data_IF_210408402188
#
_entry.id   IF_210408402188
#
_cell.length_a   1.000
_cell.length_b   1.000
_cell.length_c   1.000
_cell.angle_alpha   90.00
_cell.angle_beta   90.00
_cell.angle_gamma   90.00
#
_symmetry.space_group_name_H-M   'P 1'
#
loop_
_entity.id
_entity.type
_entity.pdbx_description
1 polymer ?
#
# COMPACT_ATOMS: atom_id res chain seq x y z
N UNK A 1 -21.59 6.01 5.59
CA UNK A 1 -20.78 6.14 4.36
C UNK A 1 -20.17 4.65 4.29
N UNK A 2 -20.96 4.30 3.15
CA UNK A 2 -20.24 2.94 2.57
C UNK A 2 -19.23 2.77 1.88
N UNK A 3 -18.13 1.47 1.98
CA UNK A 3 -17.17 1.35 1.52
C UNK A 3 -17.03 0.97 -0.02
N UNK A 4 -18.41 1.11 -0.26
CA UNK A 4 -18.41 0.47 -1.82
C UNK A 4 -18.80 1.78 -2.76
N UNK A 5 -18.74 3.59 -2.33
CA UNK A 5 -18.22 4.40 -2.85
C UNK A 5 -16.46 4.66 -3.00
N UNK A 6 -15.93 3.67 -1.87
CA UNK A 6 -14.65 4.28 -2.27
C UNK A 6 -13.87 2.57 -2.66
N UNK A 7 -14.57 1.70 -2.85
CA UNK A 7 -14.50 0.76 -4.02
C UNK A 7 -14.41 1.14 -5.45
N UNK A 8 -15.82 2.21 -5.60
CA UNK A 8 -16.19 2.65 -6.85
C UNK A 8 -15.46 3.65 -7.68
N UNK A 9 -14.75 4.68 -6.32
CA UNK A 9 -14.03 5.90 -6.62
C UNK A 9 -13.04 5.21 -7.57
N UNK A 10 -12.16 3.85 -6.74
CA UNK A 10 -10.71 3.96 -6.45
C UNK A 10 -10.79 3.06 -7.93
N UNK A 11 -11.39 1.70 -8.37
CA UNK A 11 -11.41 0.94 -9.41
C UNK A 11 -12.27 1.40 -10.76
N UNK A 12 -13.23 2.35 -10.45
CA UNK A 12 -13.94 2.62 -11.73
C UNK A 12 -14.56 3.87 -12.16
N UNK A 13 -14.14 5.18 -10.92
CA UNK A 13 -14.15 6.60 -11.19
C UNK A 13 -12.82 7.54 -11.47
N UNK A 14 -11.41 6.97 -11.22
CA UNK A 14 -10.58 7.15 -11.48
C UNK A 14 -9.79 6.37 -12.33
N UNK A 15 -9.08 6.99 -13.28
CA UNK A 15 -7.77 6.30 -14.47
C UNK A 15 -7.16 5.69 -13.37
N UNK A 16 -6.54 4.44 -13.55
CA UNK A 16 -5.77 3.74 -13.14
C UNK A 16 -3.89 4.05 -13.04
N UNK A 17 -4.17 4.89 -13.63
CA UNK A 17 -2.34 5.57 -14.25
C UNK A 17 -2.35 6.59 -12.73
N UNK A 18 -3.65 6.84 -12.26
CA UNK A 18 -3.45 7.60 -11.11
C UNK A 18 -2.99 7.51 -9.69
N UNK A 19 -3.11 5.88 -9.75
CA UNK A 19 -2.97 5.05 -8.68
C UNK A 19 -1.33 5.17 -8.33
N UNK A 20 -0.51 5.61 -9.38
CA UNK A 20 0.78 5.62 -9.03
C UNK A 20 2.09 6.45 -9.59
N UNK A 21 0.73 7.70 -9.94
CA UNK A 21 1.61 9.17 -10.29
C UNK A 21 1.32 9.69 -8.89
N UNK A 22 2.56 10.63 -8.98
CA UNK A 22 2.39 11.67 -7.97
C UNK A 22 1.55 12.73 -8.64
N UNK A 23 0.23 13.62 -8.16
CA UNK A 23 -0.31 14.25 -8.60
C UNK A 23 -1.20 14.99 -7.47
N UNK A 24 -0.54 16.44 -7.05
CA UNK A 24 -1.06 17.04 -6.14
C UNK A 24 -2.38 17.78 -5.72
N UNK A 25 -2.67 17.63 -7.25
CA UNK A 25 -4.47 17.53 -6.95
C UNK A 25 -5.66 16.79 -7.03
N UNK A 26 -5.08 15.23 -7.30
CA UNK A 26 -5.21 13.96 -6.91
C UNK A 26 -5.41 13.91 -5.44
N UNK A 27 -4.17 14.22 -4.92
CA UNK A 27 -4.04 14.15 -2.92
C UNK A 27 -4.82 15.59 -2.59
N UNK A 28 -5.36 16.31 -3.03
CA UNK A 28 -6.09 17.15 -2.87
C UNK A 28 -7.52 16.57 -2.90
N UNK A 29 -8.07 16.08 -3.49
CA UNK A 29 -9.21 15.59 -3.96
C UNK A 29 -9.51 14.29 -2.99
N UNK A 30 -8.06 13.46 -2.50
CA UNK A 30 -8.69 12.29 -2.06
C UNK A 30 -8.91 13.25 -0.63
N UNK A 31 -8.00 13.94 -0.13
CA UNK A 31 -7.99 14.45 1.44
C UNK A 31 -9.40 14.83 1.49
N UNK A 32 -9.97 15.88 0.33
CA UNK A 32 -11.39 16.86 0.68
C UNK A 32 -12.08 15.94 0.66
N UNK A 33 -12.25 14.51 0.22
CA UNK A 33 -13.51 13.76 0.23
C UNK A 33 -13.26 12.20 1.44
N UNK A 34 -11.87 11.90 1.26
CA UNK A 34 -11.93 10.52 2.00
C UNK A 34 -10.92 11.03 4.05
N UNK A 35 -10.37 12.10 3.85
CA UNK A 35 -9.63 11.86 4.95
C UNK A 35 -10.34 11.63 6.84
N UNK A 36 -11.21 12.17 6.19
CA UNK A 36 -12.15 11.46 7.51
C UNK A 36 -12.45 9.67 7.81
N UNK A 37 -12.25 9.41 6.73
CA UNK A 37 -12.39 8.00 6.55
C UNK A 37 -11.17 7.16 7.02
N UNK A 38 -10.28 7.98 6.72
CA UNK A 38 -8.66 7.61 6.81
C UNK A 38 -8.58 7.40 8.41
N UNK A 39 -8.95 9.01 8.73
CA UNK A 39 -9.27 9.09 10.52
C UNK A 39 -10.00 7.77 11.08
N UNK A 40 -11.48 7.60 10.83
CA UNK A 40 -12.03 6.64 11.54
C UNK A 40 -11.30 5.24 10.84
N UNK A 41 -10.20 4.65 10.29
CA UNK A 41 -9.92 3.59 9.68
C UNK A 41 -8.73 3.17 10.57
N UNK A 42 -7.91 4.22 11.17
CA UNK A 42 -6.81 4.59 11.85
C UNK A 42 -7.20 4.23 13.37
N UNK A 43 -8.36 4.83 13.71
CA UNK A 43 -9.42 4.40 15.26
C UNK A 43 -9.97 3.34 15.21
N UNK A 44 -9.83 2.43 13.93
CA UNK A 44 -10.78 1.09 14.47
C UNK A 44 -12.20 1.21 13.93
N UNK A 45 -12.72 2.44 13.75
CA UNK A 45 -14.25 2.65 14.22
C UNK A 45 -14.78 2.15 12.66
N UNK A 46 -14.04 1.31 11.77
CA UNK A 46 -15.03 1.00 10.63
C UNK A 46 -14.24 -0.23 10.57
N UNK A 47 -14.04 -1.40 11.60
CA UNK A 47 -13.80 -2.49 11.41
C UNK A 47 -15.14 -3.03 11.16
N UNK A 48 -16.32 -2.88 11.74
CA UNK A 48 -17.45 -3.67 11.13
C UNK A 48 -17.63 -3.73 9.44
N UNK A 49 -16.68 -3.22 8.63
CA UNK A 49 -16.05 -3.10 7.27
C UNK A 49 -15.99 -4.92 7.20
N UNK A 50 -15.20 -5.01 7.72
CA UNK A 50 -14.34 -6.55 7.19
C UNK A 50 -15.42 -7.67 7.53
N UNK A 51 -16.35 -7.69 7.28
CA UNK A 51 -17.75 -8.95 7.28
C UNK A 51 -17.52 -9.04 5.72
N UNK A 52 -17.33 -8.04 4.75
CA UNK A 52 -17.33 -8.10 3.24
C UNK A 52 -15.81 -7.86 2.61
N UNK A 53 -15.73 -8.19 1.61
CA UNK A 53 -14.37 -8.40 0.76
C UNK A 53 -13.93 -6.91 0.44
N UNK A 54 -14.93 -6.58 -0.30
CA UNK A 54 -15.26 -4.65 -0.35
C UNK A 54 -14.84 -4.01 0.54
N UNK A 55 -15.81 -4.32 1.50
CA UNK A 55 -15.09 -3.64 2.81
C UNK A 55 -13.85 -3.81 3.53
N UNK A 56 -13.28 -5.08 3.53
CA UNK A 56 -11.97 -5.06 3.76
C UNK A 56 -11.30 -4.66 2.82
N UNK A 57 -11.50 -4.33 1.59
CA UNK A 57 -10.53 -4.32 0.83
C UNK A 57 -10.45 -2.63 0.46
N UNK A 58 -11.26 -2.22 0.67
CA UNK A 58 -11.62 -0.09 1.33
C UNK A 58 -11.01 0.08 2.55
N UNK A 59 -10.69 -0.95 3.17
CA UNK A 59 -9.61 -0.65 4.82
C UNK A 59 -8.35 -0.60 4.45
N UNK A 60 -8.37 -1.49 3.27
CA UNK A 60 -6.62 -1.58 3.02
C UNK A 60 -6.02 -0.46 2.10
N UNK A 61 -7.49 -0.06 1.19
CA UNK A 61 -7.03 1.42 0.32
C UNK A 61 -6.97 2.79 1.47
N UNK A 62 -7.74 2.47 2.42
CA UNK A 62 -7.64 3.92 3.50
C UNK A 62 -6.52 3.77 4.18
N UNK A 63 -5.70 2.83 4.42
CA UNK A 63 -4.53 2.46 5.40
C UNK A 63 -3.24 2.80 4.61
N UNK A 64 -3.52 2.11 3.97
CA UNK A 64 -2.16 1.84 2.85
C UNK A 64 -2.20 2.59 1.59
N UNK A 65 -3.28 3.20 1.35
CA UNK A 65 -2.60 4.11 -0.10
C UNK A 65 -3.35 5.43 0.02
N UNK A 66 -4.54 5.27 0.61
CA UNK A 66 -4.81 6.87 0.79
C UNK A 66 -4.50 7.80 1.90
N UNK A 67 -3.38 6.97 2.60
CA UNK A 67 -2.65 7.78 3.77
C UNK A 67 -1.44 8.31 3.09
N UNK A 68 -0.65 7.59 1.71
CA UNK A 68 0.34 7.93 1.27
C UNK A 68 -0.16 9.22 0.34
N UNK A 69 -1.37 9.31 -0.45
CA UNK A 69 -1.15 10.58 -1.32
C UNK A 69 -2.01 11.55 0.18
N UNK A 70 -2.79 11.16 1.40
CA UNK A 70 -2.94 12.47 1.93
C UNK A 70 -1.91 13.28 2.66
N UNK A 71 -1.41 12.41 3.69
CA UNK A 71 -0.44 12.81 3.83
C UNK A 71 0.96 12.95 3.54
N UNK A 72 1.15 12.72 2.38
CA UNK A 72 2.72 12.78 1.14
C UNK A 72 3.37 13.67 2.08
N UNK A 73 4.71 13.57 1.97
CA UNK A 73 5.87 13.74 2.62
C UNK A 73 5.68 14.08 4.10
N UNK A 74 5.19 13.48 4.80
CA UNK A 74 4.81 13.55 6.42
C UNK A 74 5.06 12.33 6.54
N UNK A 75 5.43 11.78 7.68
CA UNK A 75 5.47 10.58 8.89
C UNK A 75 4.07 9.76 8.92
N UNK A 76 3.39 10.69 8.58
CA UNK A 76 1.27 10.16 8.69
C UNK A 76 1.05 9.28 7.16
N UNK A 77 2.29 9.14 6.64
CA UNK A 77 2.10 8.12 5.31
C UNK A 77 1.94 7.34 5.79
N UNK A 78 2.62 6.63 6.58
CA UNK A 78 2.94 5.50 7.18
C UNK A 78 2.38 4.89 8.02
N UNK A 79 1.57 5.41 8.75
CA UNK A 79 0.94 5.34 10.04
C UNK A 79 0.02 3.87 9.79
N UNK A 80 -0.38 3.79 8.80
CA UNK A 80 -1.43 2.68 8.53
C UNK A 80 -0.70 1.61 8.44
N UNK A 81 0.36 1.63 7.80
CA UNK A 81 0.86 0.78 7.00
C UNK A 81 0.81 -0.98 8.09
N UNK A 82 1.23 -0.90 9.16
CA UNK A 82 1.25 -2.20 10.09
C UNK A 82 -0.37 -2.88 10.47
N UNK A 83 -1.37 -1.97 10.08
CA UNK A 83 -3.09 -2.41 10.40
C UNK A 83 -3.00 -2.63 8.69
N UNK A 84 -2.59 -2.26 7.87
CA UNK A 84 -2.88 -2.63 6.36
C UNK A 84 -2.65 -3.75 6.36
N UNK A 85 -1.59 -3.94 6.34
CA UNK A 85 -0.15 -5.56 6.52
C UNK A 85 -1.02 -6.60 6.99
N UNK A 86 -1.51 -6.62 8.46
CA UNK A 86 -2.28 -7.20 9.35
C UNK A 86 -3.64 -8.02 8.37
N UNK A 87 -4.59 -6.91 7.87
CA UNK A 87 -5.98 -7.05 6.64
C UNK A 87 -4.85 -7.86 5.87
N UNK A 88 -4.19 -7.79 5.02
CA UNK A 88 -3.34 -8.47 4.16
C UNK A 88 -2.82 -9.44 4.12
N UNK A 89 -2.34 -10.10 5.18
CA UNK A 89 -1.61 -11.52 5.90
C UNK A 89 -3.39 -12.25 6.22
N UNK A 90 -4.38 -11.61 6.67
CA UNK A 90 -5.49 -12.27 7.11
C UNK A 90 -6.24 -12.38 5.82
N UNK A 91 -6.67 -11.54 5.02
CA UNK A 91 -7.16 -11.54 3.75
C UNK A 91 -6.81 -12.71 2.82
N UNK A 92 -5.37 -13.04 2.70
CA UNK A 92 -4.66 -14.15 2.19
C UNK A 92 -5.10 -15.46 2.80
N UNK A 93 -5.32 -15.48 4.11
CA UNK A 93 -5.10 -16.57 4.91
C UNK A 93 -6.85 -17.00 4.86
N UNK A 94 -7.93 -16.05 4.42
CA UNK A 94 -9.61 -16.43 4.12
C UNK A 94 -9.87 -16.87 2.74
N UNK A 95 -8.57 -16.40 2.18
CA UNK A 95 -8.46 -17.06 0.34
C UNK A 95 -9.03 -16.04 -0.33
N UNK A 96 -9.38 -14.57 -0.08
CA UNK A 96 -9.44 -13.27 -1.03
C UNK A 96 -8.43 -13.46 -2.41
N UNK A 97 -7.34 -14.20 -2.16
CA UNK A 97 -6.83 -13.82 -3.41
C UNK A 97 -7.31 -14.85 -4.88
N UNK A 98 -8.41 -15.16 -4.24
CA UNK A 98 -9.47 -16.44 -5.48
C UNK A 98 -10.26 -15.90 -5.70
N UNK A 99 -9.88 -14.30 -5.54
CA UNK A 99 -11.40 -13.35 -6.28
C UNK A 99 -11.22 -13.26 -7.89
N UNK A 100 -11.56 -12.90 -8.95
CA UNK A 100 -11.54 -12.40 -10.17
C UNK A 100 -10.80 -11.64 -10.60
N UNK A 101 -11.31 -10.37 -9.76
CA UNK A 101 -10.55 -9.30 -10.45
C UNK A 101 -9.09 -8.82 -10.03
N UNK A 102 -8.37 -9.31 -10.80
CA UNK A 102 -7.03 -8.83 -10.77
C UNK A 102 -6.12 -7.68 -10.17
N UNK A 103 -7.16 -6.15 -10.14
CA UNK A 103 -6.63 -5.25 -9.02
C UNK A 103 -6.70 -5.36 -7.85
N UNK A 104 -7.72 -6.20 -7.21
CA UNK A 104 -8.35 -6.27 -6.14
C UNK A 104 -7.58 -7.44 -5.48
N UNK A 105 -6.97 -7.81 -6.04
CA UNK A 105 -5.88 -8.97 -5.64
C UNK A 105 -4.20 -8.70 -5.39
N UNK A 106 -4.11 -7.16 -6.22
CA UNK A 106 -3.44 -6.02 -6.53
C UNK A 106 -3.06 -5.18 -4.80
N UNK A 107 -4.27 -4.92 -5.01
CA UNK A 107 -4.37 -3.92 -3.93
C UNK A 107 -4.13 -4.74 -2.54
N UNK A 108 -4.95 -6.29 -2.27
CA UNK A 108 -4.76 -6.72 -1.20
C UNK A 108 -3.51 -7.46 -0.82
N UNK A 109 -2.44 -7.04 -1.78
CA UNK A 109 -1.19 -7.65 -1.54
C UNK A 109 -0.20 -6.83 -1.60
N UNK A 110 -0.70 -5.06 -1.56
CA UNK A 110 0.29 -4.02 -1.49
C UNK A 110 0.88 -3.69 -0.28
N UNK A 111 -0.08 -3.90 0.79
CA UNK A 111 0.86 -3.70 1.98
C UNK A 111 1.83 -4.96 2.50
N UNK A 112 2.02 -6.12 2.06
CA UNK A 112 2.89 -7.12 1.82
C UNK A 112 4.61 -6.46 1.27
N UNK A 113 4.12 -6.00 -0.03
CA UNK A 113 4.58 -5.17 -0.97
C UNK A 113 5.57 -3.88 0.11
N UNK A 114 5.01 -3.41 0.80
CA UNK A 114 5.22 -2.02 1.63
C UNK A 114 5.92 -2.28 2.72
N UNK A 115 6.04 -3.53 3.31
CA UNK A 115 6.51 -4.16 4.54
C UNK A 115 7.78 -3.96 4.55
N UNK A 116 8.73 -3.46 5.76
CA UNK A 116 10.13 -3.37 5.84
C UNK A 116 10.98 -5.06 6.64
N UNK A 117 10.05 -5.85 6.73
CA UNK A 117 10.37 -7.20 7.16
C UNK A 117 10.63 -8.45 5.90
N UNK A 118 11.70 -8.39 6.07
CA UNK A 118 12.10 -9.11 5.40
C UNK A 118 11.29 -11.03 5.03
N UNK A 119 10.87 -11.17 5.78
CA UNK A 119 9.83 -12.29 5.98
C UNK A 119 9.19 -12.60 5.64
N UNK A 120 8.27 -11.00 5.38
CA UNK A 120 6.98 -10.66 4.84
C UNK A 120 7.29 -10.78 3.58
N UNK A 121 8.61 -9.70 2.82
CA UNK A 121 8.78 -10.26 1.49
C UNK A 121 9.07 -11.50 0.84
N UNK A 122 9.36 -12.17 1.44
CA UNK A 122 9.77 -13.38 1.29
C UNK A 122 8.49 -14.12 0.87
N UNK A 123 7.44 -14.15 2.13
CA UNK A 123 6.38 -14.69 1.91
C UNK A 123 5.70 -14.03 0.88
N UNK A 124 5.31 -12.70 0.41
CA UNK A 124 5.13 -12.25 -0.57
C UNK A 124 5.03 -12.73 -2.13
N UNK A 125 6.33 -12.99 -2.71
CA UNK A 125 7.15 -12.89 -3.85
C UNK A 125 5.95 -14.14 -4.57
N UNK A 126 5.89 -15.74 -4.09
CA UNK A 126 5.18 -16.59 -4.94
C UNK A 126 3.88 -16.17 -4.62
N UNK A 127 2.97 -15.34 -3.97
CA UNK A 127 1.92 -14.83 -3.86
C UNK A 127 1.59 -13.87 -5.15
N UNK A 128 2.10 -12.64 -5.04
CA UNK A 128 2.63 -11.98 -6.59
C UNK A 128 2.74 -12.72 -7.40
N UNK A 129 3.57 -13.03 -7.74
CA UNK A 129 3.79 -14.06 -8.89
C UNK A 129 2.31 -15.24 -9.40
N UNK A 130 1.56 -15.85 -8.37
CA UNK A 130 0.95 -16.42 -8.57
C UNK A 130 -0.40 -15.59 -9.36
N UNK A 131 -0.71 -14.83 -8.68
CA UNK A 131 -2.18 -14.11 -8.29
C UNK A 131 -2.20 -12.60 -9.30
N UNK A 132 -1.08 -12.12 -9.18
CA UNK A 132 -0.99 -10.62 -10.19
C UNK A 132 -0.16 -11.17 -11.69
N UNK A 133 0.05 -9.88 -12.03
CA UNK A 133 0.55 -10.04 -13.65
C UNK A 133 1.94 -9.73 -13.13
N UNK A 134 3.39 -10.13 -14.57
CA UNK A 134 4.24 -9.79 -14.56
C UNK A 134 4.75 -8.15 -13.63
N UNK A 135 4.25 -7.78 -14.47
CA UNK A 135 4.66 -5.81 -14.11
C UNK A 135 4.41 -5.90 -12.81
N UNK A 136 3.40 -6.21 -12.18
CA UNK A 136 3.07 -6.31 -10.30
C UNK A 136 4.10 -7.40 -10.01
N UNK A 137 4.28 -8.21 -10.14
CA UNK A 137 5.69 -9.13 -9.60
C UNK A 137 7.06 -8.70 -9.90
N UNK A 138 7.44 -8.28 -10.99
CA UNK A 138 8.65 -7.09 -11.03
C UNK A 138 9.04 -6.32 -10.22
N UNK A 139 7.85 -5.43 -9.22
CA UNK A 139 7.43 -4.35 -9.01
C UNK A 139 7.42 -5.09 -7.33
N UNK A 140 6.76 -5.93 -7.04
CA UNK A 140 7.71 -6.53 -5.80
C UNK A 140 8.77 -7.04 -5.49
N UNK A 141 9.50 -7.88 -6.51
CA UNK A 141 10.88 -8.26 -6.72
C UNK A 141 11.82 -7.01 -6.46
N UNK A 142 11.51 -5.95 -6.53
CA UNK A 142 12.56 -5.15 -6.28
C UNK A 142 12.37 -4.03 -4.90
N UNK A 143 11.23 -4.16 -4.32
CA UNK A 143 10.78 -3.62 -3.07
C UNK A 143 11.66 -5.31 -2.13
N UNK A 144 11.40 -5.86 -2.70
CA UNK A 144 11.67 -7.26 -1.81
C UNK A 144 13.53 -7.03 -1.74
N UNK A 145 14.14 -6.94 -3.14
CA UNK A 145 15.69 -6.66 -3.47
C UNK A 145 16.27 -5.49 -2.26
N UNK A 146 15.49 -4.43 -2.30
CA UNK A 146 15.69 -3.70 -1.06
C UNK A 146 15.70 -3.79 0.15
N UNK A 147 14.73 -4.45 0.55
CA UNK A 147 14.40 -4.78 1.92
C UNK A 147 15.44 -5.92 2.08
N UNK A 148 15.81 -6.71 1.05
CA UNK A 148 17.04 -7.50 1.46
C UNK A 148 18.70 -7.26 1.13
N UNK A 149 18.79 -6.10 1.14
CA UNK A 149 20.34 -5.25 1.04
C UNK A 149 20.33 -4.37 2.12
N UNK A 150 19.30 -3.44 2.61
CA UNK A 150 18.94 -2.74 3.47
C UNK A 150 18.53 -2.84 4.29
N UNK A 151 17.60 -4.05 4.55
CA UNK A 151 16.75 -3.76 5.68
C UNK A 151 15.47 -3.17 6.12
N UNK A 152 15.54 -2.19 5.06
CA UNK A 152 13.97 -0.79 5.48
C UNK A 152 14.50 -0.29 3.71
N UNK A 153 13.50 0.50 3.31
CA UNK A 153 13.25 1.49 2.67
C UNK A 153 14.03 2.55 2.76
N UNK A 154 15.07 2.95 1.87
CA UNK A 154 15.77 4.16 1.76
C UNK A 154 15.46 5.46 2.06
N UNK A 155 14.49 5.91 0.67
CA UNK A 155 13.72 6.57 0.24
C UNK A 155 12.60 7.19 1.30
N UNK A 156 12.62 6.06 2.53
CA UNK A 156 11.39 6.68 3.36
C UNK A 156 12.42 7.43 4.88
N UNK A 157 14.04 7.62 4.53
CA UNK A 157 14.65 7.96 6.11
C UNK A 157 14.32 9.34 6.00
N UNK A 158 14.62 10.20 5.24
CA UNK A 158 14.43 11.35 5.38
C UNK A 158 12.99 11.55 6.31
N UNK A 159 12.04 11.25 5.47
CA UNK A 159 10.79 11.41 5.92
C UNK A 159 10.48 10.87 7.24
N UNK A 160 10.76 10.03 7.61
CA UNK A 160 10.95 9.33 8.81
C UNK A 160 11.76 9.77 10.48
N UNK A 161 12.64 10.48 9.73
CA UNK A 161 13.58 11.20 10.98
C UNK A 161 15.13 10.09 10.97
N UNK A 162 14.95 9.05 10.09
CA UNK A 162 16.15 8.29 10.02
C UNK A 162 17.36 8.25 9.33
N UNK A 163 18.47 8.47 9.68
CA UNK A 163 19.78 8.90 9.53
C UNK A 163 20.13 7.60 7.73
N UNK A 164 20.75 8.49 7.10
CA UNK A 164 20.87 7.02 6.06
C UNK A 164 22.53 6.83 6.19
N UNK A 165 22.54 5.37 5.51
CA UNK A 165 23.87 4.85 5.81
C UNK A 165 24.96 5.34 4.46
N UNK A 166 25.76 5.37 3.79
CA UNK A 166 26.98 5.86 2.87
C UNK A 166 26.23 5.22 1.58
N UNK A 167 25.84 3.63 1.94
CA UNK A 167 25.66 2.55 0.89
C UNK A 167 23.99 3.07 0.37
N UNK A 168 23.27 3.33 1.36
CA UNK A 168 22.04 4.49 1.02
C UNK A 168 21.99 5.41 0.25
N UNK A 169 22.80 6.40 0.72
CA UNK A 169 23.05 7.71 -0.11
C UNK A 169 23.20 7.18 -1.48
N UNK A 170 24.13 6.52 -1.89
CA UNK A 170 24.72 5.70 -3.17
C UNK A 170 23.45 5.45 -3.78
N UNK A 171 22.68 4.69 -3.01
CA UNK A 171 21.67 3.54 -3.78
C UNK A 171 20.51 5.04 -4.38
N UNK A 172 19.85 5.75 -3.56
CA UNK A 172 19.26 6.71 -3.81
C UNK A 172 19.36 7.70 -4.65
N UNK A 173 20.56 7.77 -5.30
CA UNK A 173 21.02 8.32 -6.94
C UNK A 173 20.81 7.60 -7.96
N UNK A 174 20.34 6.09 -7.73
CA UNK A 174 20.43 5.20 -9.05
C UNK A 174 18.54 5.11 -9.36
N UNK A 175 18.24 5.65 -10.49
CA UNK A 175 16.90 4.92 -11.37
C UNK A 175 16.25 4.13 -10.19
N UNK A 176 15.04 4.41 -10.06
CA UNK A 176 13.95 2.99 -9.37
C UNK A 176 14.38 2.58 -7.93
N UNK A 177 15.06 3.70 -7.23
CA UNK A 177 15.95 3.89 -6.28
C UNK A 177 14.33 4.01 -4.94
N UNK A 178 13.65 4.77 -5.54
CA UNK A 178 12.23 5.26 -4.52
C UNK A 178 11.19 4.94 -5.56
N UNK A 179 9.87 4.59 -5.10
CA UNK A 179 8.15 4.10 -5.31
C UNK A 179 7.19 5.06 -4.68
#
# INVERSE_FOLDING_TARGET
>A
MDYENIIKFWFDDIDQKKWFEKDDNFDKLLKNKFSTHVELALDNKLDHWKSDIKGYLALILLLDQFTRNIYRNSPKAFVGDKKALNLSLIGVSQGFLKHDNLSWRHFLLMPMMHSETLAVQEMSLPLFKKYTNEKTYDFAKRHYDIIKDFGRFPHRNKILGRDSTKEEIQFLTQPGSSF
#
